data_IF_848205458575
#
_entry.id   IF_848205458575
#
_cell.length_a   1.000
_cell.length_b   1.000
_cell.length_c   1.000
_cell.angle_alpha   90.00
_cell.angle_beta   90.00
_cell.angle_gamma   90.00
#
_symmetry.space_group_name_H-M   'P 1'
#
loop_
_entity.id
_entity.type
_entity.pdbx_description
1 polymer ?
#
# COMPACT_ATOMS: atom_id res chain seq x y z
N UNK A 1 -15.44 -14.28 -14.12
CA UNK A 1 -16.38 -13.00 -14.54
C UNK A 1 -15.92 -12.47 -13.19
N UNK A 2 -15.12 -10.82 -13.30
CA UNK A 2 -15.41 -10.54 -12.07
C UNK A 2 -16.24 -9.04 -12.24
N UNK A 3 -17.49 -9.26 -11.07
CA UNK A 3 -18.43 -8.38 -10.94
C UNK A 3 -18.35 -6.96 -10.90
N UNK A 4 -18.21 -5.87 -11.82
CA UNK A 4 -17.84 -4.48 -11.66
C UNK A 4 -18.91 -3.78 -10.44
N UNK A 5 -18.58 -3.67 -9.44
CA UNK A 5 -19.14 -3.17 -8.95
C UNK A 5 -18.79 -1.58 -9.05
N UNK A 6 -20.42 -0.94 -9.23
CA UNK A 6 -20.42 0.98 -9.50
C UNK A 6 -20.95 1.42 -8.13
N UNK A 7 -20.21 2.69 -8.04
CA UNK A 7 -20.97 3.50 -6.89
C UNK A 7 -20.87 5.07 -7.44
N UNK A 8 -21.91 5.74 -7.19
CA UNK A 8 -22.43 6.86 -7.78
C UNK A 8 -21.72 7.95 -6.94
N UNK A 9 -21.03 8.99 -7.32
CA UNK A 9 -20.11 9.70 -6.47
C UNK A 9 -21.02 11.09 -6.72
N UNK A 10 -21.66 11.90 -5.97
CA UNK A 10 -22.48 12.89 -5.94
C UNK A 10 -21.03 14.51 -6.13
N UNK A 11 -20.18 14.88 -7.18
CA UNK A 11 -20.11 16.47 -7.11
C UNK A 11 -20.98 17.21 -7.49
N UNK A 12 -20.82 18.60 -7.36
CA UNK A 12 -22.33 19.48 -7.45
C UNK A 12 -22.41 19.54 -8.47
N UNK A 13 -21.75 19.09 -9.57
CA UNK A 13 -22.22 18.98 -11.31
C UNK A 13 -22.38 18.24 -12.39
N UNK A 14 -21.68 17.03 -11.75
CA UNK A 14 -21.67 15.80 -12.64
C UNK A 14 -22.24 14.25 -11.77
N UNK A 15 -23.06 13.49 -12.17
CA UNK A 15 -22.86 12.52 -11.62
C UNK A 15 -21.33 11.42 -12.11
N UNK A 16 -20.30 11.28 -11.55
CA UNK A 16 -19.41 10.36 -12.25
C UNK A 16 -19.59 8.87 -11.18
N UNK A 17 -19.04 8.01 -12.42
CA UNK A 17 -19.50 6.64 -11.67
C UNK A 17 -18.13 6.76 -11.58
N UNK A 18 -17.92 6.30 -9.76
CA UNK A 18 -16.78 5.40 -9.35
C UNK A 18 -16.93 4.22 -9.76
N UNK A 19 -15.99 3.65 -10.45
CA UNK A 19 -15.58 1.76 -10.55
C UNK A 19 -14.58 1.20 -9.62
N UNK A 20 -14.66 0.34 -9.53
CA UNK A 20 -13.60 -0.95 -9.13
C UNK A 20 -13.52 -1.82 -9.97
N UNK A 21 -11.83 -2.47 -10.46
CA UNK A 21 -11.56 -3.28 -11.10
C UNK A 21 -9.81 -3.70 -9.91
N UNK A 22 -9.60 -4.74 -10.43
CA UNK A 22 -8.59 -5.29 -10.28
C UNK A 22 -7.44 -4.97 -11.12
N UNK A 23 -6.00 -4.26 -10.12
CA UNK A 23 -5.05 -3.95 -11.13
C UNK A 23 -4.84 -4.41 -12.07
N UNK A 24 -4.04 -3.34 -13.05
CA UNK A 24 -3.62 -4.19 -14.21
C UNK A 24 -2.22 -3.67 -14.35
N UNK A 25 -1.43 -4.26 -15.15
CA UNK A 25 -0.09 -3.56 -15.71
C UNK A 25 0.28 -1.81 -16.01
N UNK A 26 -0.71 -1.55 -16.87
CA UNK A 26 -1.21 -0.81 -17.65
C UNK A 26 -1.00 0.47 -16.70
N UNK A 27 -1.50 0.47 -15.51
CA UNK A 27 -2.18 1.01 -14.05
C UNK A 27 -0.61 1.69 -13.65
N UNK A 28 0.50 0.75 -13.83
CA UNK A 28 1.42 1.02 -13.14
C UNK A 28 1.94 2.03 -12.86
N UNK A 29 2.24 3.18 -14.50
CA UNK A 29 2.42 4.68 -14.89
C UNK A 29 1.39 5.12 -13.48
N UNK A 30 0.14 4.88 -13.63
CA UNK A 30 -0.94 5.84 -12.47
C UNK A 30 -0.22 6.10 -11.13
N UNK A 31 -0.04 4.48 -10.85
CA UNK A 31 0.45 3.95 -9.60
C UNK A 31 1.67 5.17 -9.08
N UNK A 32 2.80 4.85 -10.18
CA UNK A 32 3.76 5.81 -9.36
C UNK A 32 3.19 7.34 -9.24
N UNK A 33 2.32 7.75 -10.14
CA UNK A 33 1.86 8.98 -10.18
C UNK A 33 1.12 9.80 -9.18
N UNK A 34 0.49 8.71 -8.37
CA UNK A 34 -0.47 8.79 -7.04
C UNK A 34 0.55 8.55 -5.44
N UNK A 35 1.29 7.63 -5.97
CA UNK A 35 2.99 7.47 -4.75
C UNK A 35 3.29 9.03 -5.08
N UNK A 36 3.53 9.45 -6.01
CA UNK A 36 4.76 10.61 -6.50
C UNK A 36 3.92 11.84 -5.74
N UNK A 37 2.43 11.68 -5.49
CA UNK A 37 1.98 12.94 -4.99
C UNK A 37 1.38 12.80 -3.48
N UNK A 38 1.57 11.88 -3.09
CA UNK A 38 1.23 11.46 -1.86
C UNK A 38 2.78 11.12 -0.93
N UNK A 39 3.89 10.56 -1.59
CA UNK A 39 5.18 11.25 -0.67
C UNK A 39 6.28 11.32 -1.82
N UNK A 40 6.08 13.30 -1.67
CA UNK A 40 7.31 13.95 -3.12
C UNK A 40 8.02 13.71 -2.69
N UNK A 41 8.59 13.62 -1.18
CA UNK A 41 10.39 13.63 -0.68
C UNK A 41 10.97 12.19 -1.05
N UNK A 42 10.45 11.44 -1.98
CA UNK A 42 10.98 10.24 -1.50
C UNK A 42 11.26 10.52 -3.75
N UNK A 43 12.58 9.73 -3.83
CA UNK A 43 12.77 9.88 -5.09
C UNK A 43 11.93 8.82 -6.45
N UNK A 44 12.40 9.07 -7.49
CA UNK A 44 11.34 8.10 -8.35
C UNK A 44 12.05 7.09 -8.84
N UNK A 45 13.30 6.67 -8.45
CA UNK A 45 13.65 4.89 -7.94
C UNK A 45 13.34 4.36 -7.01
N UNK A 46 12.75 5.13 -5.95
CA UNK A 46 12.05 4.49 -5.01
C UNK A 46 10.85 4.24 -5.30
N UNK A 47 9.72 5.39 -5.80
CA UNK A 47 8.56 5.07 -6.30
C UNK A 47 8.56 3.65 -7.13
N UNK A 48 8.97 3.66 -8.36
CA UNK A 48 9.03 2.24 -9.09
C UNK A 48 9.63 1.33 -8.48
N UNK A 49 10.73 1.00 -7.59
CA UNK A 49 10.94 0.01 -6.51
C UNK A 49 9.80 -0.45 -5.41
N UNK A 50 9.34 0.44 -5.13
CA UNK A 50 8.24 0.25 -3.99
C UNK A 50 6.69 -0.03 -4.94
N UNK A 51 6.49 0.24 -6.42
CA UNK A 51 5.50 -0.23 -7.20
C UNK A 51 5.43 -1.69 -7.43
N UNK A 52 6.82 -1.77 -7.78
CA UNK A 52 7.37 -3.58 -8.48
C UNK A 52 7.07 -4.33 -6.82
N UNK A 53 7.44 -3.70 -5.82
CA UNK A 53 7.33 -4.66 -4.93
C UNK A 53 5.71 -4.77 -4.60
N UNK A 54 5.25 -3.80 -4.07
CA UNK A 54 3.65 -3.93 -3.85
C UNK A 54 2.98 -4.66 -4.86
N UNK A 55 2.88 -4.83 -6.22
CA UNK A 55 2.35 -5.37 -7.08
C UNK A 55 2.80 -6.57 -6.89
N UNK A 56 3.94 -7.29 -6.65
CA UNK A 56 4.35 -8.69 -6.54
C UNK A 56 3.88 -9.14 -5.13
N UNK A 57 4.15 -8.62 -4.20
CA UNK A 57 4.14 -9.35 -2.88
C UNK A 57 2.44 -9.31 -2.19
N UNK A 58 1.09 -8.37 -3.24
CA UNK A 58 0.39 -8.61 -2.63
C UNK A 58 -0.65 -9.94 -3.68
N UNK A 59 -1.55 -10.36 -2.66
CA UNK A 59 -2.29 -11.37 -2.96
C UNK A 59 -3.54 -10.87 -3.58
N UNK A 60 -4.24 -9.53 -3.10
CA UNK A 60 -5.47 -8.92 -3.60
C UNK A 60 -4.93 -7.59 -4.13
N UNK A 61 -5.72 -6.78 -5.27
CA UNK A 61 -5.01 -6.00 -5.55
C UNK A 61 -6.32 -5.36 -6.73
N UNK A 62 -6.73 -3.97 -5.83
CA UNK A 62 -7.65 -3.06 -6.49
C UNK A 62 -7.92 -1.86 -6.56
N UNK A 63 -8.04 -1.24 -7.83
CA UNK A 63 -7.93 0.25 -8.06
C UNK A 63 -9.33 0.66 -8.27
N UNK A 64 -9.77 2.04 -7.95
CA UNK A 64 -10.47 2.80 -8.08
C UNK A 64 -10.65 3.13 -9.23
N UNK A 65 -11.49 4.52 -10.38
CA UNK A 65 -11.58 4.63 -11.20
C UNK A 65 -13.18 5.96 -11.40
N UNK A 66 -12.16 6.92 -12.05
CA UNK A 66 -13.67 7.86 -12.40
C UNK A 66 -13.39 7.88 -13.83
N UNK A 67 -14.27 7.94 -14.52
CA UNK A 67 -14.45 8.26 -15.70
C UNK A 67 -12.89 7.49 -16.81
N UNK A 68 -12.87 6.68 -16.49
CA UNK A 68 -11.47 5.29 -16.55
C UNK A 68 -10.16 5.90 -16.21
N UNK A 69 -10.21 7.42 -15.37
CA UNK A 69 -9.18 7.34 -14.73
C UNK A 69 -8.44 7.03 -13.23
N UNK A 70 -7.72 5.95 -13.04
CA UNK A 70 -7.42 5.63 -11.70
C UNK A 70 -7.11 6.63 -11.10
N UNK A 71 -7.87 6.36 -9.92
CA UNK A 71 -8.10 7.73 -8.41
C UNK A 71 -7.17 7.21 -7.45
N UNK A 72 -7.42 5.96 -7.17
CA UNK A 72 -7.20 5.13 -5.84
C UNK A 72 -6.95 3.97 -5.78
N UNK A 73 -5.91 3.30 -5.19
CA UNK A 73 -5.28 1.81 -5.03
C UNK A 73 -5.47 1.23 -3.90
N UNK A 74 -6.07 0.27 -3.70
CA UNK A 74 -5.64 -0.76 -2.41
C UNK A 74 -4.79 -1.94 -2.56
N UNK A 75 -3.86 -2.58 -2.10
CA UNK A 75 -3.34 -4.05 -1.74
C UNK A 75 -2.91 -4.47 -0.84
N UNK A 76 -3.78 -5.67 -0.66
CA UNK A 76 -3.20 -6.88 0.41
C UNK A 76 -3.01 -7.81 0.37
N UNK A 77 -2.43 -8.36 1.46
CA UNK A 77 -2.22 -9.81 1.43
C UNK A 77 -2.68 -10.38 2.35
N UNK A 78 -3.65 -11.22 2.18
CA UNK A 78 -4.36 -12.56 2.74
C UNK A 78 -3.56 -13.48 2.91
N UNK A 79 -3.17 -14.36 4.39
CA UNK A 79 -2.30 -15.69 4.44
C UNK A 79 -3.02 -17.08 3.82
N UNK A 80 -4.33 -17.08 3.87
CA UNK A 80 -5.21 -18.07 3.12
C UNK A 80 -5.19 -18.20 1.72
N UNK A 81 -4.74 -16.86 0.92
CA UNK A 81 -4.47 -16.95 -0.13
C UNK A 81 -3.01 -17.10 -0.67
N UNK A 82 -2.17 -17.00 0.29
CA UNK A 82 -0.69 -17.24 -0.05
C UNK A 82 -0.44 -19.26 -0.38
N UNK A 83 -0.45 -19.70 -1.66
CA UNK A 83 0.41 -20.91 -2.01
C UNK A 83 1.66 -21.30 -1.95
N UNK A 84 2.76 -22.01 -1.71
CA UNK A 84 4.05 -22.30 -1.58
C UNK A 84 4.52 -21.78 -2.90
N UNK A 85 4.21 -21.53 -3.94
CA UNK A 85 4.41 -20.58 -5.53
C UNK A 85 3.74 -19.37 -5.08
N UNK A 86 3.58 -18.81 -4.23
CA UNK A 86 2.78 -17.38 -4.03
C UNK A 86 3.93 -17.01 -3.07
N UNK A 87 4.23 -17.23 -1.86
CA UNK A 87 5.32 -17.78 -1.10
C UNK A 87 6.48 -16.93 -1.97
N UNK A 88 7.11 -18.01 -2.69
CA UNK A 88 8.30 -18.33 -3.62
C UNK A 88 8.30 -16.77 -4.59
N UNK A 89 7.15 -16.62 -5.03
CA UNK A 89 7.19 -15.50 -6.02
C UNK A 89 7.34 -14.22 -5.09
N UNK A 90 6.72 -14.14 -3.94
CA UNK A 90 7.07 -12.61 -2.93
C UNK A 90 8.39 -12.87 -2.58
N UNK A 91 9.56 -13.77 -2.55
CA UNK A 91 10.37 -14.03 -1.88
C UNK A 91 11.35 -13.16 -3.32
N UNK A 92 11.38 -14.07 -4.44
CA UNK A 92 11.84 -13.65 -5.82
C UNK A 92 11.45 -12.02 -6.06
N UNK A 93 10.24 -11.49 -5.78
CA UNK A 93 10.20 -10.29 -5.99
C UNK A 93 11.23 -9.27 -5.30
N UNK A 94 10.94 -9.65 -4.12
CA UNK A 94 11.93 -9.03 -2.61
C UNK A 94 13.52 -8.62 -2.87
N UNK A 95 14.41 -9.94 -3.79
CA UNK A 95 15.42 -10.03 -4.11
C UNK A 95 15.90 -9.59 -5.50
N UNK A 96 14.65 -9.28 -6.46
CA UNK A 96 14.56 -8.74 -7.67
C UNK A 96 14.96 -7.21 -7.50
N UNK A 97 13.63 -6.63 -6.23
CA UNK A 97 13.41 -5.03 -6.29
C UNK A 97 14.89 -5.12 -6.00
N UNK A 98 15.79 -5.73 -4.91
CA UNK A 98 16.76 -4.80 -3.92
C UNK A 98 17.86 -5.54 -5.05
N UNK A 99 17.91 -6.28 -5.60
CA UNK A 99 19.10 -6.47 -6.96
C UNK A 99 19.35 -5.15 -7.98
N UNK A 100 18.37 -4.80 -8.49
CA UNK A 100 17.39 -3.92 -9.49
C UNK A 100 17.96 -2.38 -8.28
N UNK A 101 17.69 -2.34 -7.47
CA UNK A 101 18.19 -0.92 -6.47
C UNK A 101 19.93 -0.76 -6.24
N UNK A 102 20.03 -1.97 -6.08
CA UNK A 102 21.57 -2.17 -5.99
C UNK A 102 22.27 -2.06 -7.72
N UNK A 103 21.61 -2.32 -8.58
CA UNK A 103 22.55 -1.96 -9.76
C UNK A 103 22.03 -0.61 -10.51
N UNK A 104 20.84 -0.10 -10.11
CA UNK A 104 20.45 1.15 -9.98
C UNK A 104 19.89 1.34 -11.69
N UNK A 105 18.97 0.01 -11.71
CA UNK A 105 17.85 -0.32 -12.79
C UNK A 105 16.80 0.43 -12.92
N UNK A 106 16.68 1.41 -11.25
CA UNK A 106 15.24 2.23 -11.27
C UNK A 106 15.67 3.48 -11.62
N UNK A 107 17.37 3.73 -11.81
CA UNK A 107 17.65 5.11 -12.10
C UNK A 107 18.67 5.54 -11.10
N UNK A 108 18.64 6.64 -10.70
CA UNK A 108 19.86 7.40 -10.05
C UNK A 108 19.17 7.40 -8.68
N UNK A 109 19.53 6.54 -7.39
CA UNK A 109 19.31 6.77 -5.53
C UNK A 109 20.28 6.86 -5.30
N UNK A 110 20.32 8.64 -4.72
CA UNK A 110 21.09 8.82 -3.65
C UNK A 110 21.88 8.18 -2.53
N UNK A 111 22.89 7.80 -1.69
CA UNK A 111 23.14 6.86 -0.91
C UNK A 111 22.72 5.53 -1.33
N UNK A 112 22.87 5.18 -2.19
CA UNK A 112 22.04 4.03 -2.63
C UNK A 112 21.96 2.64 -1.48
N UNK A 113 23.50 2.51 -1.13
CA UNK A 113 24.02 1.07 -0.33
C UNK A 113 23.19 1.81 1.16
N UNK A 114 23.26 2.91 1.48
CA UNK A 114 22.73 3.26 2.98
C UNK A 114 21.23 3.42 2.43
N UNK A 115 20.21 3.21 1.67
CA UNK A 115 19.05 3.40 1.38
C UNK A 115 18.76 1.77 1.47
N UNK A 116 19.05 0.82 0.68
CA UNK A 116 19.08 -0.57 1.13
C UNK A 116 18.99 -0.86 2.70
N UNK A 117 20.07 -0.20 3.22
CA UNK A 117 20.75 -0.71 4.31
C UNK A 117 19.50 -0.29 5.21
N UNK A 118 18.73 0.70 5.36
CA UNK A 118 17.98 1.34 5.95
C UNK A 118 16.49 0.88 5.50
N UNK A 119 16.10 0.44 4.28
CA UNK A 119 14.84 -0.67 4.08
C UNK A 119 14.82 -1.86 4.51
N UNK A 120 16.23 -2.77 4.71
CA UNK A 120 16.17 -3.94 5.36
C UNK A 120 16.08 -3.44 7.18
N UNK A 121 16.28 -2.66 7.16
CA UNK A 121 16.22 -2.59 8.91
C UNK A 121 14.39 -2.28 9.54
N UNK A 122 14.24 -1.64 8.24
CA UNK A 122 12.63 -1.16 8.63
C UNK A 122 12.04 -2.34 8.06
N UNK A 123 12.19 -3.30 7.30
CA UNK A 123 11.74 -3.87 7.10
C UNK A 123 11.42 -5.28 8.06
N UNK A 124 12.56 -5.56 8.83
CA UNK A 124 13.12 -6.38 10.00
C UNK A 124 11.86 -5.28 11.14
N UNK A 125 12.06 -4.21 11.73
CA UNK A 125 11.59 -3.30 12.49
C UNK A 125 9.93 -4.19 12.29
N UNK A 126 9.09 -3.89 11.26
CA UNK A 126 7.88 -3.64 10.58
C UNK A 126 8.28 -5.50 10.94
N UNK A 127 8.65 -6.95 10.70
CA UNK A 127 8.03 -8.35 10.77
C UNK A 127 8.73 -7.87 12.40
N UNK A 128 9.64 -7.84 13.73
CA UNK A 128 9.57 -8.04 14.47
C UNK A 128 8.37 -7.22 15.38
N UNK A 129 8.12 -6.43 14.86
CA UNK A 129 6.76 -5.41 15.54
C UNK A 129 5.33 -5.53 15.33
N UNK A 130 5.24 -6.53 14.45
CA UNK A 130 4.07 -6.96 13.80
C UNK A 130 3.08 -7.94 14.67
N UNK A 131 2.11 -7.98 15.03
CA UNK A 131 1.64 -9.05 15.54
C UNK A 131 1.46 -10.22 15.23
N UNK A 132 0.58 -11.43 15.06
CA UNK A 132 0.04 -12.55 14.60
C UNK A 132 -1.23 -12.16 14.48
N UNK A 133 -1.52 -12.30 12.64
CA UNK A 133 -2.22 -11.91 12.09
C UNK A 133 -2.43 -12.34 10.72
N UNK A 134 -3.89 -12.43 9.73
CA UNK A 134 -4.47 -13.10 9.39
C UNK A 134 -4.36 -12.49 7.51
N UNK A 135 -3.71 -11.12 7.70
CA UNK A 135 -3.32 -10.41 6.43
C UNK A 135 -3.02 -8.96 6.71
N UNK A 136 -2.78 -8.41 5.92
CA UNK A 136 -2.07 -7.11 5.74
C UNK A 136 -2.57 -6.30 4.41
N UNK A 137 -2.26 -5.07 4.99
CA UNK A 137 -2.58 -3.95 4.23
C UNK A 137 -1.38 -3.61 3.81
N UNK A 138 -0.91 -3.64 2.63
CA UNK A 138 0.42 -3.87 1.77
C UNK A 138 0.72 -2.18 1.53
N UNK A 139 -0.39 -1.21 0.92
CA UNK A 139 -0.37 -0.51 0.46
C UNK A 139 -1.51 0.11 -0.02
N UNK A 140 -1.71 1.40 0.45
CA UNK A 140 -3.17 1.98 0.10
C UNK A 140 -2.91 3.68 0.25
N UNK A 141 -3.44 4.20 -1.25
CA UNK A 141 -3.38 5.54 -1.47
C UNK A 141 -4.85 5.81 -2.44
N UNK A 142 -5.26 7.33 -2.07
CA UNK A 142 -6.11 7.78 -2.81
C UNK A 142 -5.25 9.17 -3.49
N UNK A 143 -5.66 9.42 -4.61
CA UNK A 143 -4.68 10.36 -5.45
C UNK A 143 -5.51 12.10 -4.53
N UNK A 144 -4.74 12.53 -4.28
CA UNK A 144 -4.97 14.09 -3.74
C UNK A 144 -5.88 14.86 -3.94
N UNK A 145 -6.18 14.80 -5.36
CA UNK A 145 -7.50 15.72 -5.86
C UNK A 145 -8.57 14.69 -5.55
N UNK A 146 -8.76 13.26 -5.65
CA UNK A 146 -9.92 13.07 -5.36
C UNK A 146 -9.90 12.59 -3.71
N UNK A 147 -9.34 13.36 -2.75
CA UNK A 147 -10.06 12.38 -1.07
C UNK A 147 -11.12 13.22 -1.07
N UNK A 148 -11.32 12.78 0.31
CA UNK A 148 -12.37 13.35 0.80
C UNK A 148 -13.91 12.48 0.05
N UNK A 149 -13.97 11.77 -1.34
CA UNK A 149 -15.15 11.71 -1.90
C UNK A 149 -16.10 9.88 -1.95
N UNK A 150 -15.23 9.78 -0.38
CA UNK A 150 -15.65 7.85 -0.17
C UNK A 150 -14.62 6.92 -0.79
N UNK A 151 -14.31 7.36 -1.50
CA UNK A 151 -13.38 6.42 -2.39
C UNK A 151 -12.06 5.48 -1.53
N UNK A 152 -11.60 6.31 -0.25
CA UNK A 152 -10.82 5.29 0.39
C UNK A 152 -11.50 4.44 1.24
N UNK A 153 -12.81 4.71 1.51
CA UNK A 153 -13.60 3.76 2.94
C UNK A 153 -14.45 2.73 2.19
N UNK A 154 -14.79 2.90 0.48
CA UNK A 154 -15.09 2.28 -0.36
C UNK A 154 -14.38 0.95 -1.03
N UNK A 155 -12.57 1.02 -0.77
CA UNK A 155 -11.35 0.17 -1.51
C UNK A 155 -11.03 -0.33 0.12
N UNK A 156 -11.04 0.21 1.25
CA UNK A 156 -11.40 -0.62 2.58
C UNK A 156 -12.09 -1.65 2.66
N UNK A 157 -13.32 -0.70 2.65
CA UNK A 157 -14.60 -1.88 2.69
C UNK A 157 -14.80 -3.32 2.03
N UNK A 158 -14.20 -2.90 0.17
CA UNK A 158 -14.16 -4.38 -0.01
C UNK A 158 -13.10 -5.00 -0.23
N UNK A 159 -11.68 -4.59 0.62
CA UNK A 159 -10.85 -5.16 1.31
C UNK A 159 -10.93 -5.96 2.15
N UNK A 160 -11.73 -5.35 3.69
CA UNK A 160 -12.08 -5.67 4.33
C UNK A 160 -13.19 -7.43 4.05
N UNK A 161 -14.47 -6.86 3.36
CA UNK A 161 -15.22 -8.36 2.76
C UNK A 161 -14.67 -9.07 1.86
N UNK A 162 -13.02 -8.57 1.13
CA UNK A 162 -12.81 -10.02 1.04
C UNK A 162 -11.98 -11.11 1.86
N UNK A 163 -11.13 -10.15 2.82
CA UNK A 163 -10.68 -10.90 3.93
C UNK A 163 -11.53 -11.32 4.69
N UNK A 164 -12.83 -11.31 5.26
CA UNK A 164 -13.61 -11.66 5.82
C UNK A 164 -14.06 -13.22 4.82
N UNK A 165 -14.43 -13.55 3.60
CA UNK A 165 -14.63 -14.43 2.73
C UNK A 165 -13.54 -15.34 2.97
N UNK A 166 -12.72 -14.99 3.20
CA UNK A 166 -10.89 -15.97 3.25
C UNK A 166 -10.98 -16.35 4.72
N UNK A 167 -11.91 -15.56 5.52
CA UNK A 167 -11.51 -16.52 7.15
C UNK A 167 -10.62 -15.95 7.85
N UNK A 168 -10.19 -14.77 7.49
CA UNK A 168 -9.22 -13.87 8.34
C UNK A 168 -9.87 -13.02 9.31
N UNK A 169 -8.89 -12.98 10.69
CA UNK A 169 -9.93 -12.23 11.58
C UNK A 169 -9.42 -11.35 12.36
N UNK A 170 -8.25 -11.06 11.75
CA UNK A 170 -7.20 -10.04 12.11
C UNK A 170 -5.66 -9.71 11.17
N UNK A 171 -6.50 -8.03 10.89
CA UNK A 171 -5.07 -7.65 9.72
C UNK A 171 -4.31 -6.50 10.37
N UNK A 172 -3.72 -6.07 9.77
CA UNK A 172 -2.60 -4.93 10.27
C UNK A 172 -2.41 -4.13 8.72
N UNK A 173 -1.85 -2.66 9.39
CA UNK A 173 -1.69 -2.35 8.47
C UNK A 173 -0.75 -1.26 9.11
N UNK A 174 0.82 -0.76 8.22
CA UNK A 174 1.68 -0.15 8.74
C UNK A 174 1.80 1.34 7.84
N UNK A 175 1.95 2.36 8.98
CA UNK A 175 1.76 3.20 8.56
C UNK A 175 2.54 4.39 8.70
N UNK A 176 3.13 5.48 8.53
CA UNK A 176 3.77 6.64 9.05
C UNK A 176 3.35 7.87 9.82
N UNK A 177 4.26 8.59 10.45
CA UNK A 177 3.86 9.96 11.02
C UNK A 177 5.66 10.48 11.26
N UNK A 178 5.49 11.76 10.40
CA UNK A 178 4.27 12.05 9.39
C UNK A 178 4.36 11.22 8.38
N UNK A 179 3.78 11.68 7.38
CA UNK A 179 4.00 10.81 5.98
C UNK A 179 2.34 10.41 5.49
N UNK A 180 1.79 10.10 6.47
CA UNK A 180 0.19 9.59 6.25
C UNK A 180 -0.84 9.71 6.76
N UNK A 181 -2.35 10.05 6.56
CA UNK A 181 -3.67 10.13 7.05
C UNK A 181 -3.85 9.03 7.88
N UNK A 182 -3.01 8.68 9.05
CA UNK A 182 -3.01 7.22 10.16
C UNK A 182 -4.20 7.86 11.09
N UNK A 183 -4.94 8.66 11.06
CA UNK A 183 -6.39 9.06 11.66
C UNK A 183 -7.26 8.60 11.14
N UNK A 184 -7.42 8.52 9.21
CA UNK A 184 -7.94 7.17 8.90
C UNK A 184 -8.48 6.14 9.56
N UNK A 185 -7.04 5.05 9.54
CA UNK A 185 -7.13 3.73 10.22
C UNK A 185 -8.01 3.99 11.40
N UNK A 186 -7.51 4.86 12.00
CA UNK A 186 -8.23 5.02 13.85
C UNK A 186 -9.67 4.98 13.34
N UNK A 187 -10.57 6.38 12.85
CA UNK A 187 -11.34 6.08 12.12
C UNK A 187 -12.59 5.16 11.42
N UNK A 188 -11.57 4.21 10.91
CA UNK A 188 -11.92 2.84 10.23
C UNK A 188 -12.57 1.50 11.25
N UNK A 189 -11.97 2.34 12.53
CA UNK A 189 -11.61 0.94 13.24
C UNK A 189 -10.80 0.28 14.07
N UNK A 190 -9.27 0.72 13.36
CA UNK A 190 -8.41 0.51 13.90
C UNK A 190 -7.57 0.95 14.58
N UNK A 191 -6.91 -0.06 15.74
CA UNK A 191 -6.75 0.51 17.08
C UNK A 191 -5.24 -0.19 16.89
N UNK A 192 -4.34 1.46 17.47
CA UNK A 192 -2.80 1.41 17.58
C UNK A 192 -2.19 0.35 18.38
N UNK A 193 -2.05 -0.09 17.57
CA UNK A 193 -0.60 -1.68 18.58
C UNK A 193 0.59 -1.34 18.54
N UNK A 194 1.69 -0.62 18.20
CA UNK A 194 2.99 -0.87 18.16
C UNK A 194 3.89 0.78 17.67
N UNK A 195 4.59 1.38 18.00
CA UNK A 195 5.44 2.61 16.84
C UNK A 195 6.76 2.53 17.34
N UNK A 196 7.55 2.88 16.24
CA UNK A 196 9.08 3.10 16.24
C UNK A 196 9.93 3.53 14.72
N UNK A 197 10.36 4.55 15.13
CA UNK A 197 11.62 5.04 14.66
C UNK A 197 11.78 4.16 13.10
N UNK A 198 10.97 4.76 11.95
CA UNK A 198 11.37 4.11 11.03
C UNK A 198 12.81 4.74 10.43
N UNK A 199 13.37 3.83 10.12
CA UNK A 199 15.01 3.72 9.72
C UNK A 199 14.96 4.42 8.16
N UNK A 200 13.91 3.93 7.57
CA UNK A 200 14.13 4.21 6.03
C UNK A 200 13.50 5.49 5.88
N UNK A 201 12.66 6.00 5.79
CA UNK A 201 11.50 7.17 5.73
C UNK A 201 12.43 8.23 6.36
N UNK A 202 12.86 7.69 7.87
CA UNK A 202 13.94 8.78 8.28
C UNK A 202 15.06 9.71 7.55
N UNK A 203 15.72 8.43 6.78
CA UNK A 203 16.81 8.53 6.49
C UNK A 203 16.36 9.72 5.02
N UNK A 204 15.27 9.00 4.07
CA UNK A 204 14.70 9.32 2.54
C UNK A 204 14.55 10.78 3.14
N UNK A 205 13.82 11.22 4.22
CA UNK A 205 12.87 12.71 4.21
C UNK A 205 14.00 13.72 5.34
N UNK A 206 14.97 13.14 5.61
CA UNK A 206 16.14 14.14 6.22
C UNK A 206 15.42 14.38 8.15
N UNK A 207 14.64 14.27 8.08
CA UNK A 207 13.94 14.13 9.25
C UNK A 207 13.32 12.78 10.34
N UNK A 208 12.79 12.81 11.71
CA UNK A 208 12.47 11.97 12.09
C UNK A 208 10.86 11.34 11.47
N UNK A 209 10.40 10.42 11.54
CA UNK A 209 9.58 9.37 10.99
C UNK A 209 9.50 8.28 12.16
N UNK A 210 7.77 8.62 12.67
CA UNK A 210 7.98 7.51 13.39
C UNK A 210 6.76 6.41 12.38
N UNK A 211 7.46 4.97 12.59
CA UNK A 211 6.74 4.19 11.43
C UNK A 211 5.20 3.64 13.00
N UNK A 212 4.22 3.33 12.05
CA UNK A 212 3.15 3.26 12.96
C UNK A 212 2.19 1.79 12.70
N UNK A 213 2.15 0.87 13.52
CA UNK A 213 1.56 -0.50 13.27
C UNK A 213 -0.03 -0.49 13.99
N UNK A 214 -1.27 -0.87 13.13
CA UNK A 214 -2.68 -0.07 13.73
C UNK A 214 -3.09 -2.22 13.57
N UNK A 215 -3.96 -2.62 14.19
CA UNK A 215 -4.67 -3.76 13.88
C UNK A 215 -6.30 -3.50 13.90
N UNK A 216 -6.81 -4.25 12.68
CA UNK A 216 -8.11 -4.30 12.95
C UNK A 216 -8.53 -5.69 13.11
N UNK A 217 -9.18 -5.92 14.14
CA UNK A 217 -10.29 -6.73 14.34
C UNK A 217 -11.07 -7.58 13.23
N UNK A 218 -11.62 -8.47 13.00
CA UNK A 218 -12.69 -8.67 11.64
C UNK A 218 -13.53 -9.42 12.19
N UNK A 219 -15.04 -8.78 12.85
CA UNK A 219 -15.93 -9.43 12.86
C UNK A 219 -16.71 -10.39 12.19
#
# INVERSE_FOLDING_TARGET
>A
MSESSSAVVKDGHSLETLAFREYRPADSQRFVEIMASAWPKLTKSIHLASVEWYVGSATWKETAYISDTAVGVLFGKIDSDLTSLGRLRIFLTYVTVYLKLLFGLYGKLPHRLTSIKNGISSERKIATNSPEVDGEITFFAVDAAYRRKGIGKALMGRFIDHAKKKGARRIFVYTTDPGSDWVFYERYGFKKHNSFRDSFMSFAWKEEVTAIIYILDIE
#
